data_IF_961998345958
#
_entry.id   IF_961998345958
#
_cell.length_a   1.000
_cell.length_b   1.000
_cell.length_c   1.000
_cell.angle_alpha   90.00
_cell.angle_beta   90.00
_cell.angle_gamma   90.00
#
_symmetry.space_group_name_H-M   'P 1'
#
loop_
_entity.id
_entity.type
_entity.pdbx_description
1 polymer ?
#
# COMPACT_ATOMS: atom_id res chain seq x y z
N UNK A 1 16.89 -35.47 14.67
CA UNK A 1 17.06 -35.53 13.63
C UNK A 1 17.30 -36.45 12.47
N UNK A 2 16.44 -37.31 11.95
CA UNK A 2 16.12 -38.48 11.26
C UNK A 2 16.97 -37.77 9.65
N UNK A 3 17.90 -37.87 9.39
CA UNK A 3 18.42 -37.60 8.24
C UNK A 3 17.99 -38.14 6.67
N UNK A 4 17.07 -36.83 6.14
CA UNK A 4 16.57 -37.17 4.93
C UNK A 4 17.04 -37.37 3.90
N UNK A 5 17.84 -38.10 3.84
CA UNK A 5 18.84 -38.33 2.81
C UNK A 5 18.15 -39.60 2.04
N UNK A 6 18.21 -39.01 0.40
CA UNK A 6 17.36 -39.28 -0.60
C UNK A 6 17.35 -40.62 -0.77
N UNK A 7 16.00 -41.63 -0.63
CA UNK A 7 15.29 -42.94 -0.38
C UNK A 7 15.45 -43.08 -2.81
N UNK A 8 16.11 -43.49 -2.90
CA UNK A 8 16.54 -44.05 -4.66
C UNK A 8 15.41 -44.66 -4.84
N UNK A 9 14.36 -44.52 -5.69
CA UNK A 9 13.43 -45.09 -5.85
C UNK A 9 12.96 -45.64 -7.11
N UNK A 10 12.89 -46.35 -8.18
CA UNK A 10 12.54 -46.91 -9.23
C UNK A 10 11.92 -46.54 -9.82
N UNK A 11 11.68 -45.20 -10.82
CA UNK A 11 10.27 -44.98 -11.75
C UNK A 11 10.42 -45.67 -13.00
N UNK A 12 9.53 -46.58 -13.63
CA UNK A 12 9.56 -47.43 -14.79
C UNK A 12 8.58 -46.66 -16.07
N UNK A 13 8.81 -46.51 -16.84
CA UNK A 13 8.11 -45.98 -17.92
C UNK A 13 8.67 -46.31 -19.66
N UNK A 14 7.41 -47.55 -19.87
CA UNK A 14 7.40 -48.20 -21.31
C UNK A 14 8.85 -48.10 -21.50
N UNK A 15 9.76 -49.41 -20.75
CA UNK A 15 10.81 -49.92 -20.59
C UNK A 15 12.16 -49.08 -20.57
N UNK A 16 11.81 -48.05 -19.56
CA UNK A 16 13.27 -47.70 -18.84
C UNK A 16 13.04 -47.24 -17.81
N UNK A 17 13.96 -47.10 -16.62
CA UNK A 17 13.85 -47.76 -15.75
C UNK A 17 15.03 -46.34 -15.00
N UNK A 18 14.95 -45.31 -14.19
CA UNK A 18 15.42 -44.53 -13.88
C UNK A 18 15.49 -44.32 -12.00
N UNK A 19 16.52 -44.10 -11.04
CA UNK A 19 16.39 -43.97 -9.94
C UNK A 19 16.08 -42.34 -9.27
N UNK A 20 15.07 -42.38 -8.97
CA UNK A 20 14.72 -40.96 -8.87
C UNK A 20 14.93 -41.20 -6.61
N UNK A 21 15.37 -39.56 -6.96
CA UNK A 21 15.84 -39.33 -5.11
C UNK A 21 14.06 -38.56 -4.39
N UNK A 22 14.33 -39.05 -3.31
CA UNK A 22 12.99 -38.30 -2.61
C UNK A 22 13.23 -38.32 -1.24
N UNK A 23 12.96 -36.37 -1.00
CA UNK A 23 12.50 -35.80 -1.23
C UNK A 23 13.05 -34.89 -2.72
N UNK A 24 11.86 -34.84 -3.94
CA UNK A 24 12.16 -34.50 -5.23
C UNK A 24 12.65 -32.98 -4.71
N UNK A 25 13.86 -32.89 -5.04
CA UNK A 25 14.79 -31.08 -4.81
C UNK A 25 14.39 -30.44 -5.79
N UNK A 26 13.80 -31.06 -6.98
CA UNK A 26 14.28 -29.99 -8.77
C UNK A 26 12.48 -30.68 -8.80
N UNK A 27 12.07 -29.36 -9.75
CA UNK A 27 10.76 -29.03 -10.65
C UNK A 27 10.50 -30.34 -10.96
N UNK A 28 9.29 -30.86 -11.45
CA UNK A 28 8.69 -32.11 -11.67
C UNK A 28 9.18 -32.11 -12.98
N UNK A 29 8.58 -30.70 -13.64
CA UNK A 29 9.24 -30.25 -14.91
C UNK A 29 10.20 -30.86 -15.61
N UNK A 30 11.38 -30.23 -15.17
CA UNK A 30 12.74 -30.36 -15.35
C UNK A 30 13.35 -31.89 -14.98
N UNK A 31 12.41 -32.75 -14.52
CA UNK A 31 12.82 -33.65 -14.73
C UNK A 31 12.16 -34.99 -15.98
N UNK A 32 11.22 -34.37 -16.01
CA UNK A 32 10.54 -34.95 -17.56
C UNK A 32 11.23 -34.45 -18.77
N UNK A 33 11.73 -33.01 -18.72
CA UNK A 33 12.67 -32.91 -19.93
C UNK A 33 13.79 -33.56 -19.98
N UNK A 34 14.43 -33.64 -18.55
CA UNK A 34 15.63 -34.83 -18.53
C UNK A 34 16.05 -36.12 -19.13
N UNK A 35 14.12 -36.95 -18.39
CA UNK A 35 14.01 -38.34 -19.25
C UNK A 35 13.91 -37.72 -20.52
N UNK A 36 13.11 -37.00 -21.22
CA UNK A 36 12.61 -37.43 -22.30
C UNK A 36 13.99 -37.31 -23.27
N UNK A 37 15.03 -36.21 -22.74
CA UNK A 37 16.33 -36.07 -23.76
C UNK A 37 17.14 -37.46 -23.32
N UNK A 38 17.53 -37.94 -22.01
CA UNK A 38 17.79 -39.42 -22.03
C UNK A 38 17.89 -40.59 -22.78
N UNK A 39 15.94 -40.51 -22.82
CA UNK A 39 15.38 -41.89 -24.03
C UNK A 39 15.13 -41.03 -24.98
N UNK A 40 15.28 -40.12 -25.66
CA UNK A 40 14.93 -40.03 -26.69
C UNK A 40 13.70 -39.31 -27.44
N UNK A 41 12.97 -39.82 -26.10
CA UNK A 41 11.39 -39.48 -26.42
C UNK A 41 10.72 -38.14 -27.35
N UNK A 42 9.91 -38.66 -28.25
CA UNK A 42 8.86 -37.93 -28.92
C UNK A 42 8.15 -36.54 -27.70
N UNK A 43 7.96 -35.48 -28.25
CA UNK A 43 7.58 -34.20 -27.06
C UNK A 43 5.85 -34.62 -26.79
N UNK A 44 5.54 -35.41 -27.83
CA UNK A 44 3.92 -35.75 -27.34
C UNK A 44 3.99 -36.69 -26.35
N UNK A 45 5.00 -36.94 -25.91
CA UNK A 45 4.83 -38.10 -24.07
C UNK A 45 4.78 -36.90 -23.24
N UNK A 46 5.39 -36.16 -23.52
CA UNK A 46 5.37 -34.56 -22.02
C UNK A 46 4.19 -34.80 -20.89
N UNK A 47 3.44 -34.40 -21.61
CA UNK A 47 2.01 -34.40 -20.81
C UNK A 47 1.25 -35.56 -20.09
N UNK A 48 1.47 -36.52 -20.61
CA UNK A 48 1.78 -38.43 -19.85
C UNK A 48 2.51 -38.72 -18.87
N UNK A 49 4.32 -38.22 -19.31
CA UNK A 49 5.04 -38.55 -18.49
C UNK A 49 4.87 -37.50 -17.00
N UNK A 50 4.80 -36.44 -17.63
CA UNK A 50 4.39 -35.00 -16.18
C UNK A 50 3.41 -35.93 -15.61
N UNK A 51 2.27 -36.37 -15.94
CA UNK A 51 0.77 -36.89 -14.84
C UNK A 51 1.45 -37.82 -14.02
N UNK A 52 2.38 -39.05 -14.74
CA UNK A 52 2.68 -40.40 -14.65
C UNK A 52 3.73 -40.15 -13.06
N UNK A 53 4.92 -39.07 -13.35
CA UNK A 53 5.73 -38.68 -12.91
C UNK A 53 4.97 -38.14 -11.39
N UNK A 54 4.11 -37.51 -11.77
CA UNK A 54 3.39 -36.68 -10.65
C UNK A 54 2.75 -37.72 -9.66
N UNK A 55 1.83 -38.43 -10.35
CA UNK A 55 1.21 -39.39 -9.06
C UNK A 55 2.39 -40.51 -8.88
N UNK A 56 3.71 -40.44 -9.25
CA UNK A 56 4.60 -41.51 -8.84
C UNK A 56 5.18 -40.59 -7.49
N UNK A 57 5.35 -39.57 -7.85
CA UNK A 57 6.64 -38.74 -6.50
C UNK A 57 5.31 -38.54 -5.68
N UNK A 58 3.69 -38.10 -5.73
CA UNK A 58 2.60 -37.91 -4.91
C UNK A 58 2.94 -39.46 -3.79
N UNK A 59 2.71 -40.59 -4.49
CA UNK A 59 2.52 -42.40 -3.74
C UNK A 59 3.60 -42.03 -2.92
N UNK A 60 5.35 -42.33 -3.78
CA UNK A 60 6.24 -42.32 -2.85
C UNK A 60 6.25 -41.30 -1.95
N UNK A 61 5.84 -40.22 -1.79
CA UNK A 61 5.69 -39.08 -0.62
C UNK A 61 5.53 -39.19 0.21
N UNK A 62 3.50 -39.96 -0.14
CA UNK A 62 2.86 -40.39 0.72
C UNK A 62 3.22 -41.51 1.76
N UNK A 63 3.99 -42.85 1.13
CA UNK A 63 4.45 -44.03 1.56
C UNK A 63 6.17 -43.37 2.69
N UNK A 64 6.58 -42.62 2.14
CA UNK A 64 7.60 -41.91 3.14
C UNK A 64 7.20 -41.15 4.35
N UNK A 65 5.98 -40.34 4.07
CA UNK A 65 5.57 -39.47 4.93
C UNK A 65 4.99 -40.62 6.10
N UNK A 66 4.30 -41.48 5.87
CA UNK A 66 3.52 -42.68 6.52
C UNK A 66 4.66 -43.25 6.92
N UNK A 67 5.76 -44.33 6.64
CA UNK A 67 7.08 -44.57 6.92
C UNK A 67 7.27 -43.95 8.74
N UNK A 68 8.07 -42.50 7.68
CA UNK A 68 8.06 -41.38 8.56
C UNK A 68 7.29 -40.93 10.10
N UNK A 69 5.76 -40.44 10.08
CA UNK A 69 4.91 -40.60 11.14
C UNK A 69 4.90 -41.83 11.81
N UNK A 70 4.79 -43.09 11.09
CA UNK A 70 4.90 -44.26 11.98
C UNK A 70 5.91 -44.25 12.81
N UNK A 71 7.37 -44.29 11.87
CA UNK A 71 8.57 -44.12 13.00
C UNK A 71 8.45 -43.33 14.09
N UNK A 72 8.06 -41.63 14.06
CA UNK A 72 7.82 -40.93 14.70
C UNK A 72 6.80 -40.96 16.26
N UNK A 73 5.86 -41.76 15.57
CA UNK A 73 4.46 -41.97 16.44
C UNK A 73 4.63 -43.02 17.10
N UNK A 74 5.21 -44.23 16.65
CA UNK A 74 5.43 -45.34 17.53
C UNK A 74 6.21 -45.51 18.90
N UNK A 75 6.97 -44.57 19.18
CA UNK A 75 7.64 -44.23 20.34
C UNK A 75 6.78 -43.20 21.31
N UNK A 76 5.72 -42.43 20.52
CA UNK A 76 4.84 -42.00 21.12
C UNK A 76 3.82 -42.83 22.17
N UNK A 77 3.48 -43.98 21.07
CA UNK A 77 2.55 -45.29 21.74
C UNK A 77 2.88 -45.86 22.56
N UNK A 78 4.27 -46.33 22.94
CA UNK A 78 4.95 -47.17 23.06
C UNK A 78 5.20 -46.38 25.00
N UNK A 79 5.12 -44.90 25.47
CA UNK A 79 5.13 -44.06 26.16
C UNK A 79 6.91 -44.20 26.87
N UNK A 80 6.92 -43.89 25.99
CA UNK A 80 8.87 -43.52 26.37
C UNK A 80 9.23 -42.21 26.13
N UNK A 81 8.24 -41.41 26.17
CA UNK A 81 8.54 -39.80 25.80
C UNK A 81 7.62 -39.19 27.06
N UNK A 82 8.72 -38.46 27.44
CA UNK A 82 7.80 -37.30 28.91
C UNK A 82 7.30 -36.23 28.05
N UNK A 83 6.67 -35.72 28.34
CA UNK A 83 5.15 -34.79 28.01
C UNK A 83 5.84 -33.42 27.70
N UNK A 84 7.08 -32.63 28.72
CA UNK A 84 8.01 -32.01 29.31
C UNK A 84 8.67 -31.70 28.11
N UNK A 85 9.29 -33.09 28.02
CA UNK A 85 10.60 -32.65 26.58
C UNK A 85 10.14 -32.13 25.47
N UNK A 86 9.13 -32.78 25.19
CA UNK A 86 8.27 -32.26 23.80
C UNK A 86 7.46 -30.68 23.84
N UNK A 87 7.71 -30.53 25.15
CA UNK A 87 6.63 -29.17 25.23
C UNK A 87 8.03 -27.99 25.19
N UNK A 88 9.02 -28.39 25.93
CA UNK A 88 10.32 -27.49 25.57
C UNK A 88 10.84 -27.43 24.36
N UNK A 89 10.69 -28.68 23.38
CA UNK A 89 11.00 -28.91 21.98
C UNK A 89 9.88 -28.21 21.35
N UNK A 90 9.19 -28.20 21.51
CA UNK A 90 8.08 -27.40 20.69
C UNK A 90 8.16 -25.64 20.96
N UNK A 91 8.43 -25.40 22.20
CA UNK A 91 8.42 -24.45 22.81
C UNK A 91 10.19 -23.86 21.98
N UNK A 92 10.95 -24.53 22.10
CA UNK A 92 11.91 -23.77 21.01
C UNK A 92 12.01 -23.45 19.69
N UNK A 93 10.86 -24.75 19.02
CA UNK A 93 10.81 -24.80 17.78
C UNK A 93 9.92 -23.25 16.98
N UNK A 94 8.85 -23.03 18.08
CA UNK A 94 8.00 -22.27 18.20
C UNK A 94 8.85 -20.59 18.20
N UNK A 95 9.75 -20.68 19.73
CA UNK A 95 10.68 -19.65 19.42
C UNK A 95 11.24 -18.90 18.15
N UNK A 96 12.51 -20.52 17.25
CA UNK A 96 12.80 -20.27 16.19
C UNK A 96 12.13 -19.39 15.45
N UNK A 97 10.94 -20.31 14.83
CA UNK A 97 9.78 -19.60 13.90
C UNK A 97 9.39 -18.13 14.59
N UNK A 98 8.87 -17.66 15.49
CA UNK A 98 9.13 -16.54 16.00
C UNK A 98 9.87 -15.47 15.93
N UNK A 99 11.24 -16.01 15.53
CA UNK A 99 12.38 -15.50 15.17
C UNK A 99 12.48 -14.79 13.62
N UNK A 100 12.38 -15.83 13.18
CA UNK A 100 12.10 -16.01 11.15
C UNK A 100 10.87 -15.34 11.06
N UNK A 101 9.52 -15.12 12.01
CA UNK A 101 8.55 -14.01 11.31
C UNK A 101 8.80 -12.54 12.03
N UNK A 102 9.68 -12.43 13.12
CA UNK A 102 9.80 -11.14 13.93
C UNK A 102 11.10 -10.71 12.60
N UNK A 103 11.95 -11.45 11.84
CA UNK A 103 12.85 -11.17 11.16
C UNK A 103 11.74 -10.71 9.52
N UNK A 104 10.32 -11.18 9.46
CA UNK A 104 9.56 -10.29 8.60
C UNK A 104 8.72 -9.15 9.05
N UNK A 105 9.59 -8.07 8.81
CA UNK A 105 9.28 -6.64 9.78
C UNK A 105 7.66 -6.79 9.94
N UNK A 106 7.29 -6.88 10.77
CA UNK A 106 5.46 -6.47 11.15
C UNK A 106 5.37 -5.37 10.11
N UNK A 107 4.71 -5.37 9.17
CA UNK A 107 3.89 -4.43 8.13
C UNK A 107 3.94 -2.90 8.61
N UNK A 108 4.79 -2.41 8.56
CA UNK A 108 5.22 -0.92 9.09
C UNK A 108 3.68 -0.17 8.70
N UNK A 109 3.45 0.69 9.48
CA UNK A 109 2.26 1.43 9.85
C UNK A 109 2.10 2.24 8.00
N UNK A 110 3.14 2.20 8.00
CA UNK A 110 3.17 2.97 6.37
C UNK A 110 3.31 1.70 4.69
N UNK A 111 3.17 0.52 5.38
CA UNK A 111 2.99 -0.54 4.33
C UNK A 111 1.67 -0.90 4.40
N UNK A 112 1.19 -0.34 5.66
CA UNK A 112 -0.22 -1.00 6.04
C UNK A 112 -1.38 0.17 5.08
N UNK A 113 -0.97 1.49 5.00
CA UNK A 113 -1.33 2.31 4.57
C UNK A 113 -1.13 2.41 3.21
N UNK A 114 0.37 2.22 2.60
CA UNK A 114 0.65 1.69 1.43
C UNK A 114 -0.54 0.82 0.61
N UNK A 115 -0.84 -0.57 1.03
CA UNK A 115 -1.72 -1.50 0.79
C UNK A 115 -2.68 -0.94 0.60
N UNK A 116 -4.08 -0.33 1.78
CA UNK A 116 -4.88 0.10 1.69
C UNK A 116 -5.30 0.93 1.01
N UNK A 117 -4.32 1.80 0.56
CA UNK A 117 -4.45 3.43 -0.32
C UNK A 117 -4.92 2.89 -2.05
N UNK A 118 -3.82 1.63 -2.29
CA UNK A 118 -3.51 0.49 -3.82
C UNK A 118 -4.86 0.43 -3.92
N UNK A 119 -5.29 -0.57 -2.67
CA UNK A 119 -7.15 -1.04 -2.80
C UNK A 119 -8.11 0.05 -2.99
N UNK A 120 -7.84 1.37 -2.27
CA UNK A 120 -8.81 2.28 -2.64
C UNK A 120 -8.98 2.56 -3.77
N UNK A 121 -7.80 3.27 -4.32
CA UNK A 121 -7.49 3.64 -5.52
C UNK A 121 -8.25 2.41 -6.44
N UNK A 122 -7.82 1.19 -6.52
CA UNK A 122 -8.27 0.24 -7.45
C UNK A 122 -10.00 0.09 -7.08
N UNK A 123 -10.60 -0.12 -6.55
CA UNK A 123 -11.75 0.46 -6.01
C UNK A 123 -12.52 1.63 -6.94
N UNK A 124 -13.43 1.47 -7.88
CA UNK A 124 -13.16 2.62 -8.65
C UNK A 124 -13.97 3.83 -8.08
N UNK A 125 -15.40 3.24 -7.26
CA UNK A 125 -16.34 4.12 -6.48
C UNK A 125 -15.15 4.92 -5.29
N UNK A 126 -14.43 4.69 -5.20
CA UNK A 126 -13.74 5.40 -4.05
C UNK A 126 -13.04 6.37 -4.34
N UNK A 127 -12.86 6.31 -5.65
CA UNK A 127 -11.88 7.47 -6.01
C UNK A 127 -12.71 8.72 -6.43
N UNK A 128 -14.01 9.01 -6.68
CA UNK A 128 -14.40 10.76 -6.76
C UNK A 128 -14.40 10.90 -5.58
N UNK A 129 -14.53 10.12 -3.91
CA UNK A 129 -14.48 10.68 -2.69
C UNK A 129 -13.56 11.08 -2.67
N UNK A 130 -11.88 10.43 -3.06
CA UNK A 130 -10.40 11.15 -2.80
C UNK A 130 -10.57 12.24 -3.16
N UNK A 131 -11.25 12.30 -4.78
CA UNK A 131 -10.85 13.67 -5.38
C UNK A 131 -11.74 14.74 -4.83
N UNK A 132 -12.95 15.00 -4.58
CA UNK A 132 -13.43 16.07 -3.94
C UNK A 132 -12.59 15.90 -2.18
N UNK A 133 -12.08 15.21 -1.77
CA UNK A 133 -11.77 15.91 -0.38
C UNK A 133 -10.37 16.33 -0.48
N UNK A 134 -9.28 16.10 -1.80
CA UNK A 134 -8.43 16.54 -2.13
C UNK A 134 -8.64 17.95 -2.80
N UNK A 135 -9.86 18.24 -3.45
CA UNK A 135 -10.50 19.84 -4.32
C UNK A 135 -10.89 20.09 -2.75
N UNK A 136 -11.57 20.20 -1.87
CA UNK A 136 -12.19 20.64 -0.13
C UNK A 136 -10.36 21.29 0.35
N UNK A 137 -9.54 20.20 0.55
CA UNK A 137 -7.75 20.42 0.98
C UNK A 137 -7.21 21.65 0.38
N UNK A 138 -7.16 21.38 -1.12
CA UNK A 138 -6.86 22.58 -1.41
C UNK A 138 -7.38 23.86 -1.65
N UNK A 139 -8.72 23.93 -1.89
CA UNK A 139 -9.76 25.24 -1.42
C UNK A 139 -9.35 25.75 0.10
N UNK A 140 -9.56 25.25 1.01
CA UNK A 140 -9.04 25.52 2.26
C UNK A 140 -7.65 26.31 2.17
N UNK A 141 -6.50 25.32 1.64
CA UNK A 141 -5.15 26.16 1.86
C UNK A 141 -4.81 27.40 0.66
N UNK A 142 -5.71 27.81 0.13
CA UNK A 142 -5.98 28.12 -1.12
C UNK A 142 -6.32 29.57 -0.23
N UNK A 143 -7.42 29.45 0.53
CA UNK A 143 -7.99 30.89 1.73
C UNK A 143 -6.91 31.27 2.28
N UNK A 144 -6.35 30.06 2.78
CA UNK A 144 -5.21 30.63 4.04
C UNK A 144 -4.52 31.28 3.45
N UNK A 145 -3.54 30.78 2.13
CA UNK A 145 -2.62 31.97 1.62
C UNK A 145 -2.95 33.10 0.68
N UNK A 146 -4.35 33.11 0.71
CA UNK A 146 -4.71 34.40 0.18
C UNK A 146 -5.27 35.37 1.39
N UNK A 147 -5.38 35.04 2.49
CA UNK A 147 -5.30 35.92 4.08
C UNK A 147 -4.31 36.46 4.31
N UNK A 148 -3.26 35.30 4.25
CA UNK A 148 -1.89 35.56 4.33
C UNK A 148 -1.30 36.66 3.52
N UNK A 149 -1.23 36.40 2.19
CA UNK A 149 -1.02 37.62 1.22
C UNK A 149 -1.45 38.80 1.54
N UNK A 150 -2.83 38.87 1.73
CA UNK A 150 -3.54 39.86 1.93
C UNK A 150 -3.08 40.63 3.13
N UNK A 151 -3.19 39.94 4.25
CA UNK A 151 -2.30 40.53 5.23
C UNK A 151 -1.17 41.09 5.45
N UNK A 152 0.19 40.32 4.72
CA UNK A 152 1.14 40.83 4.43
C UNK A 152 1.31 42.47 3.36
N UNK A 153 0.14 42.26 2.60
CA UNK A 153 0.64 43.60 1.63
C UNK A 153 -0.35 44.67 2.56
N UNK A 154 -1.47 44.45 3.35
CA UNK A 154 -2.07 45.26 4.34
C UNK A 154 -0.65 46.03 5.01
N UNK A 155 0.37 45.05 5.58
CA UNK A 155 1.30 45.66 6.38
C UNK A 155 2.40 46.21 5.94
N UNK A 156 3.51 46.00 4.54
CA UNK A 156 3.26 46.20 3.47
C UNK A 156 3.58 47.79 3.07
N UNK A 157 2.34 47.80 3.14
CA UNK A 157 1.56 49.44 2.54
C UNK A 157 1.46 50.40 3.77
N UNK A 158 1.39 49.62 5.06
CA UNK A 158 1.12 50.70 6.30
C UNK A 158 2.94 50.98 6.79
N UNK A 159 3.95 50.00 6.61
CA UNK A 159 5.37 50.14 6.49
C UNK A 159 5.91 51.08 5.50
N UNK A 160 5.13 51.00 4.10
CA UNK A 160 5.85 51.59 3.34
C UNK A 160 5.26 53.50 3.83
N UNK A 161 4.41 53.73 3.92
CA UNK A 161 3.23 54.92 4.32
C UNK A 161 4.33 55.26 5.14
N UNK A 162 4.76 54.35 6.50
CA UNK A 162 5.46 55.32 7.72
C UNK A 162 6.98 55.43 7.42
N UNK A 163 7.49 54.70 6.62
CA UNK A 163 8.62 55.05 6.50
C UNK A 163 9.14 56.26 5.25
N UNK A 164 7.51 56.37 4.07
CA UNK A 164 7.89 57.38 3.15
C UNK A 164 7.11 58.89 4.20
N UNK A 165 6.77 59.00 5.16
CA UNK A 165 6.15 60.26 6.12
C UNK A 165 7.37 60.22 6.80
N UNK A 166 8.33 59.15 7.03
CA UNK A 166 9.50 60.16 8.27
C UNK A 166 10.36 60.32 6.97
N UNK A 167 10.90 59.76 5.93
CA UNK A 167 11.83 59.99 4.88
C UNK A 167 11.46 61.71 4.24
N UNK A 168 10.19 61.78 4.31
CA UNK A 168 9.38 62.95 3.55
C UNK A 168 9.78 64.15 4.53
N UNK A 169 9.69 64.27 6.04
CA UNK A 169 9.60 65.16 6.42
C UNK A 169 11.03 66.24 6.56
N UNK A 170 11.81 67.14 7.02
CA UNK A 170 13.20 67.57 7.49
C UNK A 170 14.01 66.63 8.17
N UNK A 171 15.11 66.82 7.87
CA UNK A 171 16.12 65.49 8.55
C UNK A 171 16.47 65.73 9.74
N UNK A 172 15.98 67.47 10.76
CA UNK A 172 15.97 67.98 12.23
C UNK A 172 15.00 67.56 12.50
N UNK A 173 14.12 66.57 11.97
CA UNK A 173 13.11 66.07 12.65
C UNK A 173 13.01 64.63 13.54
N UNK A 174 13.63 63.76 12.69
CA UNK A 174 13.62 62.70 13.20
C UNK A 174 15.44 62.58 12.95
N UNK A 175 15.81 62.09 14.10
CA UNK A 175 17.48 61.06 13.95
C UNK A 175 17.50 60.03 12.97
N UNK A 176 18.21 59.62 12.14
CA UNK A 176 18.82 58.46 12.10
C UNK A 176 18.75 57.42 12.51
N UNK A 177 18.63 57.45 13.94
CA UNK A 177 18.69 56.12 14.71
C UNK A 177 16.92 56.09 14.91
N UNK A 178 16.04 56.69 14.68
CA UNK A 178 14.66 56.76 14.57
C UNK A 178 14.12 55.75 13.48
N UNK A 179 15.26 56.55 12.38
CA UNK A 179 14.15 55.64 11.27
C UNK A 179 15.23 54.18 11.21
N UNK A 180 15.96 53.83 11.72
CA UNK A 180 16.75 52.60 11.90
C UNK A 180 16.15 51.65 12.92
N UNK A 181 15.65 52.27 14.25
CA UNK A 181 14.57 51.71 15.22
C UNK A 181 13.39 50.88 14.00
N UNK A 182 12.28 52.11 13.50
CA UNK A 182 11.72 51.95 13.01
C UNK A 182 11.61 50.92 11.77
N UNK A 183 12.70 50.86 11.00
CA UNK A 183 13.24 49.49 9.96
C UNK A 183 13.41 48.55 10.44
N UNK A 184 13.47 48.35 12.15
CA UNK A 184 13.70 46.88 13.13
C UNK A 184 12.72 46.52 13.40
N UNK A 185 11.89 47.53 13.72
CA UNK A 185 10.08 47.00 14.16
C UNK A 185 9.67 47.07 13.00
N UNK A 186 9.73 47.34 11.96
CA UNK A 186 8.89 46.88 10.10
C UNK A 186 9.16 45.44 10.38
N UNK A 187 10.57 45.14 10.42
CA UNK A 187 11.46 43.61 9.89
C UNK A 187 10.65 42.34 10.76
N UNK A 188 10.81 43.26 12.36
CA UNK A 188 10.07 42.46 13.53
C UNK A 188 8.73 42.18 13.15
N UNK A 189 8.19 42.63 13.00
CA UNK A 189 6.34 43.16 12.73
C UNK A 189 6.06 42.09 11.72
N UNK A 190 6.62 42.04 10.52
CA UNK A 190 6.80 41.25 9.35
C UNK A 190 6.95 39.73 10.00
N UNK A 191 8.58 39.93 10.57
CA UNK A 191 8.50 38.39 11.04
C UNK A 191 7.63 37.69 11.72
N UNK A 192 7.45 38.41 12.99
CA UNK A 192 6.01 37.78 13.09
C UNK A 192 4.50 37.81 13.07
N UNK A 193 4.79 37.85 11.86
CA UNK A 193 3.34 38.10 11.09
C UNK A 193 3.24 36.76 10.03
N UNK A 194 4.37 36.80 9.65
CA UNK A 194 4.79 35.54 8.57
C UNK A 194 5.05 34.07 9.54
N UNK A 195 5.81 34.46 10.54
CA UNK A 195 5.52 32.84 11.25
C UNK A 195 4.42 32.56 12.00
N UNK A 196 3.60 33.45 12.24
CA UNK A 196 2.64 33.22 12.74
C UNK A 196 1.56 32.35 11.17
N UNK A 197 1.78 32.93 10.37
CA UNK A 197 1.44 31.98 9.34
C UNK A 197 1.68 31.46 8.75
N UNK A 198 2.96 31.09 8.59
CA UNK A 198 3.50 29.72 8.23
C UNK A 198 3.50 28.69 9.43
N UNK A 199 3.18 28.59 10.69
CA UNK A 199 3.16 27.73 11.40
C UNK A 199 1.51 27.69 11.00
N UNK A 200 0.57 28.29 11.06
CA UNK A 200 -0.90 28.02 10.99
C UNK A 200 -1.12 27.24 9.39
N UNK A 201 -0.15 27.65 8.31
CA UNK A 201 -0.78 27.14 7.12
C UNK A 201 -0.16 25.47 7.65
N UNK A 202 0.99 25.22 7.84
CA UNK A 202 2.16 24.15 8.58
C UNK A 202 0.84 23.17 9.22
N UNK A 203 0.40 23.64 10.10
CA UNK A 203 -0.73 23.16 10.94
C UNK A 203 -1.77 22.41 10.55
N UNK A 204 -2.22 23.05 9.56
CA UNK A 204 -3.52 22.66 8.80
C UNK A 204 -3.00 22.04 7.80
N UNK A 205 -2.14 21.73 7.14
CA UNK A 205 -1.32 20.78 6.01
C UNK A 205 -1.15 19.55 7.09
N UNK A 206 -0.73 19.86 7.93
CA UNK A 206 -0.46 18.14 9.18
C UNK A 206 -1.38 17.70 9.34
N UNK A 207 -2.88 18.45 9.77
CA UNK A 207 -3.96 18.22 10.29
C UNK A 207 -4.59 17.33 8.90
N UNK A 208 -4.87 18.30 7.64
CA UNK A 208 -5.24 17.76 6.26
C UNK A 208 -4.32 16.29 5.98
N UNK A 209 -2.74 15.99 6.52
CA UNK A 209 -2.49 14.57 6.19
C UNK A 209 -3.12 13.87 6.47
N UNK A 210 -3.35 13.73 7.95
CA UNK A 210 -3.96 13.27 9.27
C UNK A 210 -4.96 12.57 9.03
N UNK A 211 -5.80 13.25 8.70
CA UNK A 211 -7.47 13.47 7.81
C UNK A 211 -7.45 12.45 7.13
N UNK A 212 -6.54 12.67 5.94
CA UNK A 212 -6.54 11.81 4.65
C UNK A 212 -6.16 10.22 5.14
N UNK A 213 -5.58 10.52 5.53
CA UNK A 213 -4.68 9.35 6.05
C UNK A 213 -6.11 8.02 6.69
N UNK A 214 -6.70 9.05 8.34
CA UNK A 214 -7.83 8.25 8.45
C UNK A 214 -8.80 8.06 7.89
N UNK A 215 -9.18 8.93 6.74
CA UNK A 215 -10.09 8.65 5.57
C UNK A 215 -9.78 7.45 4.82
N UNK A 216 -8.47 7.16 4.47
CA UNK A 216 -7.98 6.22 3.46
C UNK A 216 -8.77 4.94 4.02
N UNK A 217 -8.14 4.91 5.31
CA UNK A 217 -8.44 3.40 6.37
C UNK A 217 -9.44 3.23 6.46
N UNK A 218 -10.13 4.18 6.74
CA UNK A 218 -11.78 4.18 6.84
C UNK A 218 -12.59 3.60 5.52
N UNK A 219 -11.88 3.95 4.88
CA UNK A 219 -12.41 3.31 3.08
C UNK A 219 -11.92 2.23 3.16
N UNK A 220 -11.10 1.89 2.95
CA UNK A 220 -10.36 0.27 2.90
C UNK A 220 -11.24 -0.50 3.92
N UNK A 221 -11.71 -0.28 5.37
CA UNK A 221 -12.35 -1.11 6.36
C UNK A 221 -13.68 -1.20 5.48
N UNK A 222 -14.73 -0.08 5.29
CA UNK A 222 -15.96 0.18 4.73
C UNK A 222 -15.52 -1.31 3.13
N UNK A 223 -14.58 -1.12 2.25
CA UNK A 223 -14.36 -1.70 1.12
C UNK A 223 -14.48 -3.22 1.06
N UNK A 224 -13.25 -3.27 2.51
CA UNK A 224 -13.37 -4.93 3.20
C UNK A 224 -14.48 -5.25 3.76
N UNK A 225 -15.65 -4.78 4.33
CA UNK A 225 -16.87 -5.11 4.83
C UNK A 225 -17.81 -5.50 3.60
N UNK A 226 -17.53 -4.79 2.92
CA UNK A 226 -18.85 -4.80 1.66
C UNK A 226 -18.05 -5.98 0.81
N UNK A 227 -17.09 -6.35 0.60
CA UNK A 227 -16.50 -7.18 -0.37
C UNK A 227 -16.73 -8.89 0.78
N UNK A 228 -16.18 -8.79 2.11
CA UNK A 228 -17.00 -9.97 2.91
C UNK A 228 -18.85 -10.14 2.88
N UNK A 229 -19.46 -9.00 2.99
CA UNK A 229 -20.59 -9.55 2.41
C UNK A 229 -21.40 -10.08 1.20
N UNK A 230 -20.67 -9.19 -0.23
CA UNK A 230 -20.77 -10.16 -1.48
C UNK A 230 -20.04 -11.28 -1.18
N UNK A 231 -19.24 -12.02 -0.33
CA UNK A 231 -19.03 -13.50 -0.40
C UNK A 231 -19.69 -14.76 0.11
N UNK A 232 -20.83 -13.64 1.16
CA UNK A 232 -21.86 -14.70 1.66
C UNK A 232 -23.54 -14.81 0.73
N UNK A 233 -23.63 -13.86 -0.10
CA UNK A 233 -24.59 -13.85 -1.12
C UNK A 233 -24.21 -13.93 -2.39
N UNK A 234 -24.27 -14.51 -3.46
CA UNK A 234 -23.50 -14.85 -4.79
C UNK A 234 -24.65 -14.02 -5.75
N UNK A 235 -25.14 -12.83 -5.26
CA UNK A 235 -26.14 -11.95 -6.10
C UNK A 235 -25.91 -10.18 -6.03
N UNK A 236 -24.82 -10.08 -6.79
CA UNK A 236 -24.22 -8.43 -6.85
C UNK A 236 -25.65 -7.62 -6.58
N UNK A 237 -25.94 -7.27 -5.14
CA UNK A 237 -26.63 -6.47 -4.27
C UNK A 237 -25.71 -5.03 -5.61
N UNK A 238 -26.36 -4.29 -6.30
CA UNK A 238 -25.46 -2.74 -5.97
C UNK A 238 -26.54 -1.96 -5.17
N UNK A 239 -25.92 -1.88 -3.79
CA UNK A 239 -26.56 -1.47 -2.38
C UNK A 239 -25.90 0.31 -3.01
N UNK A 240 -27.09 0.82 -3.37
CA UNK A 240 -27.03 2.24 -3.11
C UNK A 240 -27.33 2.59 -1.87
N UNK A 241 -26.89 2.54 -0.99
CA UNK A 241 -26.75 2.87 0.44
C UNK A 241 -26.63 4.58 0.75
N UNK A 242 -27.62 4.96 1.02
CA UNK A 242 -27.70 6.00 1.71
C UNK A 242 -27.53 6.38 3.02
N UNK A 243 -26.35 6.94 3.00
CA UNK A 243 -26.07 7.94 4.31
C UNK A 243 -26.91 7.77 5.54
N UNK A 244 -26.77 7.22 6.43
CA UNK A 244 -26.99 7.89 7.83
C UNK A 244 -25.81 7.19 9.12
N UNK A 245 -24.41 7.79 9.11
CA UNK A 245 -24.60 7.44 10.74
C UNK A 245 -22.88 7.86 11.19
N UNK A 246 -23.18 9.21 11.76
CA UNK A 246 -22.18 10.20 12.65
C UNK A 246 -20.67 10.13 11.96
N UNK A 247 -20.41 11.49 11.25
CA UNK A 247 -19.98 12.28 11.59
C UNK A 247 -20.05 13.98 10.91
N UNK A 248 -19.31 14.88 11.67
CA UNK A 248 -20.38 16.18 11.80
C UNK A 248 -19.70 16.58 9.96
N UNK A 249 -19.12 16.02 9.27
CA UNK A 249 -18.55 17.04 8.07
C UNK A 249 -19.12 16.66 6.85
N UNK A 250 -21.20 16.80 7.21
CA UNK A 250 -21.88 16.63 5.86
C UNK A 250 -22.55 17.84 5.51
N UNK A 251 -21.66 18.43 4.73
CA UNK A 251 -22.57 19.70 4.11
C UNK A 251 -23.06 19.14 2.81
N UNK A 252 -24.28 18.74 2.51
CA UNK A 252 -24.92 18.85 1.66
C UNK A 252 -25.52 20.02 1.25
N UNK A 253 -24.58 20.33 0.43
CA UNK A 253 -24.76 22.02 -0.40
C UNK A 253 -25.64 20.99 -1.90
N UNK A 254 -27.17 21.16 -1.46
CA UNK A 254 -28.05 20.98 -2.65
C UNK A 254 -27.47 22.50 -3.26
N UNK A 255 -26.98 21.80 -4.82
CA UNK A 255 -26.90 22.87 -5.99
C UNK A 255 -27.88 22.53 -6.84
N UNK A 256 -28.83 23.37 -6.98
CA UNK A 256 -30.65 23.13 -7.70
C UNK A 256 -29.82 23.55 -9.10
N UNK A 257 -30.26 22.37 -10.03
CA UNK A 257 -30.46 22.11 -11.66
C UNK A 257 -30.40 23.53 -12.20
N UNK A 258 -29.34 23.51 -12.90
CA UNK A 258 -29.45 24.66 -13.97
C UNK A 258 -28.27 24.11 -14.78
N UNK A 259 -29.05 23.84 -16.25
CA UNK A 259 -28.14 23.38 -17.35
C UNK A 259 -27.03 24.00 -17.68
N UNK A 260 -26.08 23.09 -18.67
CA UNK A 260 -25.52 23.49 -20.06
C UNK A 260 -23.81 23.96 -19.54
N UNK A 261 -23.05 23.18 -19.23
CA UNK A 261 -22.07 22.71 -20.53
C UNK A 261 -21.11 21.51 -20.38
N UNK A 262 -21.11 21.01 -21.41
CA UNK A 262 -20.30 20.23 -21.92
C UNK A 262 -18.71 19.72 -20.70
N UNK A 263 -19.00 18.77 -20.03
CA UNK A 263 -18.19 18.40 -18.95
C UNK A 263 -16.99 17.23 -19.90
N UNK A 264 -16.37 18.10 -21.21
CA UNK A 264 -15.66 17.71 -21.59
C UNK A 264 -14.14 16.73 -20.39
N UNK A 265 -14.34 15.29 -20.96
CA UNK A 265 -13.92 14.54 -20.33
C UNK A 265 -12.50 15.26 -20.33
N UNK A 266 -11.37 15.34 -19.22
CA UNK A 266 -10.38 15.95 -19.81
C UNK A 266 -9.47 14.60 -19.19
N UNK A 267 -8.72 14.14 -20.19
CA UNK A 267 -7.91 12.99 -20.45
C UNK A 267 -6.75 13.64 -19.83
N UNK A 268 -6.19 13.01 -18.39
CA UNK A 268 -5.07 13.49 -17.99
C UNK A 268 -4.26 13.42 -18.83
N UNK A 269 -3.32 14.09 -18.43
CA UNK A 269 -1.69 14.24 -19.06
C UNK A 269 -0.95 12.93 -20.02
N UNK A 270 -0.97 11.73 -18.87
CA UNK A 270 -0.57 10.61 -19.60
C UNK A 270 -1.22 9.77 -19.96
N UNK A 271 -2.35 10.24 -20.05
CA UNK A 271 -3.17 9.33 -21.19
C UNK A 271 -2.98 10.08 -22.85
N UNK A 272 -2.84 11.31 -22.52
CA UNK A 272 -2.46 11.96 -23.77
C UNK A 272 -0.83 11.76 -24.45
N UNK A 273 -0.35 11.66 -23.06
CA UNK A 273 1.25 11.17 -23.64
C UNK A 273 1.09 9.91 -24.55
N UNK A 274 0.21 8.76 -23.61
CA UNK A 274 0.47 7.73 -24.39
C UNK A 274 -0.65 7.58 -25.82
N UNK A 275 -1.07 8.56 -25.84
CA UNK A 275 -1.92 8.38 -27.30
C UNK A 275 -0.73 8.93 -28.33
N UNK A 276 -0.28 10.08 -27.89
CA UNK A 276 0.77 10.45 -28.77
C UNK A 276 2.39 8.91 -29.01
N UNK A 277 2.06 8.94 -28.20
CA UNK A 277 3.47 7.19 -28.60
C UNK A 277 2.65 6.57 -29.31
N UNK A 278 1.55 5.75 -29.17
CA UNK A 278 0.71 4.99 -29.84
C UNK A 278 0.89 5.45 -31.40
N UNK A 279 0.56 6.88 -31.20
CA UNK A 279 0.38 7.17 -32.91
C UNK A 279 1.84 7.23 -33.32
N UNK A 280 3.00 7.89 -33.13
CA UNK A 280 4.10 7.36 -33.65
C UNK A 280 4.93 5.65 -33.68
N UNK A 281 4.17 5.29 -32.62
CA UNK A 281 4.57 3.82 -33.54
C UNK A 281 3.98 3.23 -34.14
N UNK A 282 2.45 3.96 -34.64
CA UNK A 282 1.77 3.46 -35.97
C UNK A 282 2.03 4.13 -37.12
N UNK A 283 3.02 4.76 -37.55
CA UNK A 283 3.73 5.03 -38.77
C UNK A 283 5.42 4.33 -39.16
#
# INVERSE_FOLDING_TARGET
>A
MVNLMGKQVPFTYSDHTVLLDIPNTICINEHVYRLIDEWHLPIFVFPKLQEALRLFFNEQTQIVADETTQLTVQPFIEGQYEIQTLLDQWFNLVQECKIYTHNLERPSDEHIFSNAFQNVLHTGNNYEILLQLEYIYQSEIEDLLKQRDKQIQELDAKHHREMQEVVSEPTDKYPDVYVRNLAQKHMEDKQSVEGKWNSNITSAKDRQKQQFKERIMQLHEESLVSNSLQTLNGNKIYTRLNIISSSPLSIVIAVPDTTLHERRLETSYTVQLDAQLKSMYNL
#
